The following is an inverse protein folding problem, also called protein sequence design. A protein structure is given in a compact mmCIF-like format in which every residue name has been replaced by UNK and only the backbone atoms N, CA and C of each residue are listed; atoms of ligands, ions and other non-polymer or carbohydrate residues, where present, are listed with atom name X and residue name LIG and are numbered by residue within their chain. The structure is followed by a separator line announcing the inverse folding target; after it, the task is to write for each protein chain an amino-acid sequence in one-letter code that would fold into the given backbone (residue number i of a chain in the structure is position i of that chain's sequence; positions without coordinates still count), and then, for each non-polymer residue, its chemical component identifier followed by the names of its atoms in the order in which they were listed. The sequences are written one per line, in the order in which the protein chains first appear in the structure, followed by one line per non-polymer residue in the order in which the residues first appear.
data_IF_969257058112
#
_entry.id   IF_969257058112
#
_cell.length_a   1.000
_cell.length_b   1.000
_cell.length_c   1.000
_cell.angle_alpha   90.00
_cell.angle_beta   90.00
_cell.angle_gamma   90.00
#
_symmetry.space_group_name_H-M   'P 1'
#
loop_
_entity.id
_entity.type
_entity.pdbx_description
1 polymer ?
#
# COMPACT_ATOMS: atom_id res chain seq x y z
N UNK A 1 -10.15 -0.04 2.52
CA UNK A 1 -10.96 0.46 1.42
C UNK A 1 -12.33 0.36 1.61
N UNK A 2 -13.33 0.18 1.54
CA UNK A 2 -14.42 -0.68 2.12
C UNK A 2 -14.40 -1.87 1.42
N UNK A 3 -14.26 -1.57 -0.35
CA UNK A 3 -14.40 -3.05 -0.75
C UNK A 3 -13.09 -3.65 -0.85
N UNK A 4 -13.31 -5.45 -1.15
CA UNK A 4 -12.17 -6.32 -1.74
C UNK A 4 -11.69 -5.46 -2.76
N UNK A 5 -10.30 -6.29 -3.38
CA UNK A 5 -9.70 -5.97 -4.66
C UNK A 5 -10.29 -6.62 -5.25
N UNK A 6 -11.33 -7.30 -5.34
CA UNK A 6 -12.76 -7.51 -6.39
C UNK A 6 -12.95 -6.24 -7.44
N UNK A 7 -13.50 -5.98 -6.24
CA UNK A 7 -14.26 -4.14 -6.26
C UNK A 7 -13.43 -2.93 -6.98
N UNK A 8 -11.93 -3.05 -6.33
CA UNK A 8 -11.45 -1.53 -7.05
C UNK A 8 -10.39 -2.25 -8.65
N UNK A 9 -11.07 -2.45 -9.65
CA UNK A 9 -10.81 -3.13 -11.11
C UNK A 9 -11.47 -2.27 -12.32
N UNK A 10 -11.37 -2.52 -13.56
CA UNK A 10 -11.88 -1.83 -14.61
C UNK A 10 -13.24 -2.49 -14.63
N UNK A 11 -13.62 -4.17 -14.25
CA UNK A 11 -14.81 -4.55 -14.13
C UNK A 11 -15.33 -4.65 -13.01
N UNK A 12 -14.48 -4.33 -11.87
CA UNK A 12 -15.51 -4.00 -10.35
C UNK A 12 -16.25 -3.15 -10.68
N UNK A 13 -16.77 -3.15 -9.20
CA UNK A 13 -17.96 -2.36 -8.99
C UNK A 13 -17.58 -1.18 -8.58
N UNK A 14 -16.71 -0.22 -8.47
CA UNK A 14 -15.98 0.95 -8.68
C UNK A 14 -14.82 1.60 -9.59
N UNK A 15 -14.86 0.31 -10.56
CA UNK A 15 -14.53 0.63 -12.20
C UNK A 15 -12.81 1.26 -12.39
N UNK A 16 -12.49 1.56 -11.00
CA UNK A 16 -10.84 1.86 -10.90
C UNK A 16 -10.11 1.05 -10.12
N UNK A 17 -8.80 0.87 -9.89
CA UNK A 17 -8.19 0.31 -9.33
C UNK A 17 -7.91 1.44 -8.12
N UNK A 18 -7.21 1.07 -6.84
CA UNK A 18 -6.86 1.91 -5.91
C UNK A 18 -6.24 2.89 -6.67
N UNK A 19 -4.52 2.52 -7.42
CA UNK A 19 -3.63 3.45 -7.55
C UNK A 19 -4.28 4.25 -8.71
N UNK A 20 -5.32 4.25 -9.35
CA UNK A 20 -6.04 5.39 -10.46
C UNK A 20 -7.18 6.55 -9.50
N UNK A 21 -7.19 5.68 -8.70
CA UNK A 21 -8.42 6.45 -7.55
C UNK A 21 -7.16 7.45 -6.56
N UNK A 22 -6.18 6.98 -6.62
CA UNK A 22 -4.90 8.07 -6.00
C UNK A 22 -4.15 8.79 -6.75
N UNK A 23 -4.19 8.82 -8.08
CA UNK A 23 -3.79 9.70 -9.21
C UNK A 23 -3.41 11.53 -8.79
N UNK A 24 -4.68 11.80 -7.79
CA UNK A 24 -4.38 13.44 -7.41
C UNK A 24 -3.05 13.32 -6.62
N UNK A 25 -2.81 12.61 -5.72
CA UNK A 25 -0.99 12.35 -4.72
C UNK A 25 -0.02 11.97 -5.23
N UNK A 26 -0.86 10.97 -6.87
CA UNK A 26 0.65 10.99 -7.77
C UNK A 26 1.35 12.09 -8.60
N UNK A 27 0.14 13.00 -8.79
CA UNK A 27 0.36 14.05 -9.53
C UNK A 27 0.97 15.22 -8.31
N UNK A 28 0.62 15.31 -7.08
CA UNK A 28 1.43 16.28 -6.09
C UNK A 28 2.50 15.91 -5.72
N UNK A 29 3.06 14.49 -6.00
CA UNK A 29 4.71 13.67 -5.57
C UNK A 29 5.28 14.45 -6.90
N UNK A 30 5.04 14.38 -7.98
CA UNK A 30 5.62 14.25 -9.22
C UNK A 30 5.68 15.81 -9.21
N UNK A 31 4.76 16.45 -8.52
CA UNK A 31 5.09 18.73 -9.07
C UNK A 31 6.13 18.65 -8.02
N UNK A 32 6.39 18.14 -6.22
CA UNK A 32 7.05 18.34 -5.41
C UNK A 32 8.41 17.39 -5.76
N UNK A 33 8.65 16.90 -7.10
CA UNK A 33 9.72 16.08 -7.39
C UNK A 33 9.78 15.00 -6.18
N UNK A 34 8.77 14.33 -5.67
CA UNK A 34 9.10 13.58 -4.41
C UNK A 34 9.00 12.11 -5.41
N UNK A 35 9.72 11.01 -4.98
CA UNK A 35 9.59 9.65 -5.28
C UNK A 35 8.04 8.97 -5.25
N UNK A 36 7.17 8.85 -5.97
CA UNK A 36 6.00 7.88 -5.75
C UNK A 36 6.41 6.38 -5.70
N UNK A 37 5.64 6.06 -4.31
CA UNK A 37 5.39 4.32 -4.11
C UNK A 37 4.02 3.97 -3.80
N UNK A 38 3.91 2.72 -4.73
CA UNK A 38 2.64 2.09 -4.25
C UNK A 38 2.14 2.70 -2.93
N UNK A 39 0.68 2.30 -2.45
CA UNK A 39 0.18 2.30 -1.22
C UNK A 39 0.14 1.85 -0.43
N UNK A 40 0.62 1.70 0.77
CA UNK A 40 -0.06 0.81 2.06
C UNK A 40 -1.86 0.57 2.04
N UNK A 41 -2.11 -0.65 1.22
CA UNK A 41 -3.93 -0.65 1.27
C UNK A 41 -4.36 -1.88 2.30
N UNK A 42 -5.24 -1.61 3.34
CA UNK A 42 -6.19 -2.83 3.51
C UNK A 42 -7.37 -2.32 3.07
N UNK A 43 -7.57 -3.41 2.40
CA UNK A 43 -9.41 -3.65 1.69
C UNK A 43 -9.96 -4.35 2.57
N UNK A 44 -11.13 -4.43 1.94
CA UNK A 44 -12.62 -5.33 2.42
C UNK A 44 -13.18 -5.29 3.95
N UNK A 45 -12.96 -3.96 4.41
CA UNK A 45 -13.05 -3.56 5.73
C UNK A 45 -14.58 -3.68 6.16
N UNK A 46 -15.36 -3.15 4.81
CA UNK A 46 -16.53 -2.85 5.50
C UNK A 46 -17.26 -4.80 5.54
N UNK A 47 -16.58 -6.10 5.55
CA UNK A 47 -17.01 -6.85 5.76
C UNK A 47 -17.02 -7.73 6.64
N UNK A 48 -15.96 -6.60 7.78
CA UNK A 48 -15.36 -6.91 9.04
C UNK A 48 -14.27 -7.55 8.75
N UNK A 49 -13.25 -7.14 9.70
CA UNK A 49 -11.88 -7.86 9.57
C UNK A 49 -11.62 -8.79 11.09
N UNK A 50 -11.24 -9.75 10.86
CA UNK A 50 -10.93 -10.59 12.10
C UNK A 50 -10.10 -9.79 12.85
N UNK A 51 -9.58 -9.85 14.58
CA UNK A 51 -8.66 -8.97 15.46
C UNK A 51 -7.65 -9.23 14.97
N UNK A 52 -6.77 -10.80 14.68
CA UNK A 52 -5.78 -10.98 14.20
C UNK A 52 -5.23 -10.69 12.97
N UNK A 53 -6.03 -10.29 11.49
CA UNK A 53 -5.82 -9.40 10.54
C UNK A 53 -5.64 -7.99 10.97
N UNK A 54 -6.54 -7.34 11.95
CA UNK A 54 -6.24 -5.93 12.42
C UNK A 54 -4.84 -5.58 13.30
N UNK A 55 -4.62 -6.49 13.79
CA UNK A 55 -3.15 -6.91 14.17
C UNK A 55 -1.92 -6.78 13.58
N UNK A 56 -2.29 -7.93 12.39
CA UNK A 56 -1.12 -7.94 11.94
C UNK A 56 -1.16 -6.76 10.66
N UNK A 57 -1.94 -6.15 10.03
CA UNK A 57 -1.71 -4.85 9.24
C UNK A 57 -1.38 -3.76 10.45
N UNK A 58 -1.69 -3.48 11.34
CA UNK A 58 -1.24 -2.89 12.30
C UNK A 58 0.27 -2.59 12.75
N UNK A 59 0.72 -3.88 12.74
CA UNK A 59 1.92 -4.40 12.98
C UNK A 59 3.16 -3.71 11.75
N UNK A 60 2.49 -4.23 10.31
CA UNK A 60 3.30 -4.00 9.35
C UNK A 60 3.06 -2.56 8.65
N UNK A 61 2.14 -2.07 9.20
CA UNK A 61 1.91 -0.28 9.17
C UNK A 61 2.94 0.17 10.00
N UNK A 62 3.56 -0.10 11.51
CA UNK A 62 4.29 0.03 12.30
C UNK A 62 5.68 -0.16 11.50
N UNK A 63 6.07 -1.48 11.21
CA UNK A 63 7.23 -2.37 10.38
C UNK A 63 7.23 -0.84 9.17
N UNK A 64 6.46 -0.21 8.59
CA UNK A 64 7.01 0.06 7.52
C UNK A 64 7.58 1.79 7.49
N UNK A 65 6.67 1.86 8.39
CA UNK A 65 7.01 3.14 8.64
C UNK A 65 8.02 3.77 9.50
N UNK A 66 8.64 2.76 10.43
CA UNK A 66 10.00 2.41 11.21
C UNK A 66 11.02 2.38 10.32
N UNK A 67 10.70 1.38 9.20
CA UNK A 67 11.92 0.80 8.19
C UNK A 67 12.01 2.07 7.47
N UNK A 68 11.18 2.81 7.05
CA UNK A 68 11.06 4.40 5.84
C UNK A 68 12.16 5.66 7.12
N UNK A 69 11.50 5.15 8.36
CA UNK A 69 12.61 6.36 9.40
C UNK A 69 13.82 5.82 9.40
N UNK A 70 14.15 4.91 9.30
CA UNK A 70 15.55 4.25 9.80
C UNK A 70 16.42 4.26 8.60
N UNK A 71 15.43 4.19 7.11
CA UNK A 71 16.62 3.98 5.84
C UNK A 71 16.69 2.87 5.74
N UNK A 72 15.72 1.84 6.19
CA UNK A 72 15.90 0.22 6.29
C UNK A 72 15.01 -0.12 4.79
N UNK A 73 14.43 0.78 4.17
CA UNK A 73 13.83 0.28 2.59
C UNK A 73 14.86 0.59 1.49
N UNK A 74 14.78 -0.94 0.94
CA UNK A 74 15.41 -1.12 -0.37
C UNK A 74 14.32 -0.37 -1.22
N UNK A 75 14.75 1.05 -1.46
CA UNK A 75 13.60 1.50 -2.64
C UNK A 75 13.73 0.71 -4.12
N UNK A 76 14.73 0.16 -4.13
CA UNK A 76 14.75 -0.70 -5.58
C UNK A 76 14.23 -1.93 -5.78
N UNK A 77 13.75 -2.29 -4.43
CA UNK A 77 12.92 -3.89 -4.51
C UNK A 77 11.40 -3.37 -4.58
N UNK A 78 11.11 -1.78 -4.76
CA UNK A 78 9.72 -1.56 -4.94
C UNK A 78 9.56 -1.81 -6.19
N UNK A 79 8.84 -3.24 -6.49
CA UNK A 79 8.51 -3.42 -7.80
C UNK A 79 7.06 -2.61 -7.99
N UNK A 80 6.42 -2.59 -9.34
CA UNK A 80 5.01 -2.49 -9.87
C UNK A 80 4.19 -3.48 -9.04
N UNK A 81 4.48 -3.93 -7.74
CA UNK A 81 3.01 -3.98 -7.36
C UNK A 81 2.48 -2.95 -7.15
N UNK A 82 0.72 -3.64 -7.02
CA UNK A 82 -0.40 -2.62 -7.06
C UNK A 82 -0.39 -1.74 -5.26
N UNK A 83 0.10 -2.82 -4.31
CA UNK A 83 0.17 -2.25 -3.05
C UNK A 83 1.29 -2.95 -2.48
N UNK A 84 2.24 -1.59 -1.62
CA UNK A 84 3.54 -1.64 -1.02
C UNK A 84 3.25 -2.65 0.28
N UNK A 85 2.26 -3.25 1.04
CA UNK A 85 2.19 -4.31 1.85
C UNK A 85 2.24 -5.86 1.42
N UNK A 86 2.07 -5.83 0.26
CA UNK A 86 2.26 -7.16 -0.51
C UNK A 86 3.16 -7.62 -0.32
N UNK A 87 4.52 -6.95 -0.64
CA UNK A 87 6.30 -7.11 -0.17
C UNK A 87 6.98 -6.81 0.33
N UNK A 88 6.46 -6.57 1.36
CA UNK A 88 6.87 -5.43 3.10
C UNK A 88 8.21 -6.16 2.99
N UNK A 89 8.33 -7.60 3.26
CA UNK A 89 9.17 -8.52 3.74
C UNK A 89 10.63 -8.31 2.68
N UNK A 90 10.36 -8.22 1.10
CA UNK A 90 11.34 -8.23 0.39
C UNK A 90 12.07 -6.72 0.33
N UNK A 91 10.90 -6.05 0.74
CA UNK A 91 11.65 -4.02 0.40
C UNK A 91 12.27 -3.67 2.07
N UNK A 92 12.39 -4.06 2.89
CA UNK A 92 12.72 -3.96 3.95
C UNK A 92 14.04 -4.41 4.02
N UNK A 93 14.94 -3.89 4.41
CA UNK A 93 16.56 -4.52 4.26
C UNK A 93 16.72 -5.40 5.82
N UNK A 94 16.88 -7.03 5.72
CA UNK A 94 17.36 -7.78 7.18
C UNK A 94 18.64 -6.95 7.45
N UNK A 95 18.55 -6.68 8.93
CA UNK A 95 19.69 -6.27 9.62
C UNK A 95 20.45 -7.45 10.04
#
# INVERSE_FOLDING_TARGET
AGGDDSTYRHQGANLFTISELLSPYRATANLCRLRWLPPFAVLGIHQGLADELIRSHASDYRRMVTAFRDDMINLEAVTDAPYLNSKLTDIIRQS
#
